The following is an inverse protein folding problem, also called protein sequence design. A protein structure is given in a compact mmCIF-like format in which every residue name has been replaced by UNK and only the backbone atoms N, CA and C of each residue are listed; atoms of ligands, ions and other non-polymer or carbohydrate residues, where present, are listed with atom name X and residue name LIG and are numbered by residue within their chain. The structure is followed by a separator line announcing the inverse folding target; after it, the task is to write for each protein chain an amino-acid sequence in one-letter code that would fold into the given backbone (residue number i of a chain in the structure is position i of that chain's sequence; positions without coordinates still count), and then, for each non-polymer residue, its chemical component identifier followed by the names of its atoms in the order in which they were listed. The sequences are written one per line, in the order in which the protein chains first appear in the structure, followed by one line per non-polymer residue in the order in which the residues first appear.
data_IF_534204327253
#
_entry.id   IF_534204327253
#
_cell.length_a   1.000
_cell.length_b   1.000
_cell.length_c   1.000
_cell.angle_alpha   90.00
_cell.angle_beta   90.00
_cell.angle_gamma   90.00
#
_symmetry.space_group_name_H-M   'P 1'
#
loop_
_entity.id
_entity.type
_entity.pdbx_description
1 polymer ?
#
# COMPACT_ATOMS: atom_id res chain seq x y z
N UNK A 1 12.43 89.70 -7.35
CA UNK A 1 12.86 88.92 -8.18
C UNK A 1 14.07 88.20 -7.23
N UNK A 2 13.44 86.81 -6.60
CA UNK A 2 14.07 85.79 -6.05
C UNK A 2 14.53 84.54 -6.13
N UNK A 3 15.31 83.85 -6.98
CA UNK A 3 15.11 82.40 -7.02
C UNK A 3 15.66 81.97 -6.20
N UNK A 4 14.23 80.75 -5.38
CA UNK A 4 14.56 79.79 -4.74
C UNK A 4 15.05 78.27 -5.40
N UNK A 5 16.39 78.02 -4.67
CA UNK A 5 17.08 76.70 -5.64
C UNK A 5 16.24 75.51 -4.56
N UNK A 6 15.66 74.37 -4.86
CA UNK A 6 15.25 73.55 -4.55
C UNK A 6 16.49 72.77 -4.17
N UNK A 7 17.13 71.85 -3.81
CA UNK A 7 18.02 70.61 -3.30
C UNK A 7 17.21 69.38 -3.15
N UNK A 8 17.53 68.51 -4.18
CA UNK A 8 17.45 67.12 -4.41
C UNK A 8 18.06 66.47 -3.39
N UNK A 9 17.12 66.10 -2.22
CA UNK A 9 17.99 65.29 -1.50
C UNK A 9 17.62 63.60 -2.17
N UNK A 10 18.56 62.76 -2.33
CA UNK A 10 18.90 61.19 -2.86
C UNK A 10 18.70 60.66 -1.93
N UNK A 11 17.93 60.02 -1.43
CA UNK A 11 17.57 58.87 -0.04
C UNK A 11 17.96 57.38 -1.06
N UNK A 12 19.48 57.40 -0.50
CA UNK A 12 19.56 55.67 -1.10
C UNK A 12 18.99 55.06 -0.06
N UNK A 13 18.22 54.28 -0.67
CA UNK A 13 16.80 52.99 0.01
C UNK A 13 18.70 51.88 0.12
N UNK A 14 18.93 51.66 1.13
CA UNK A 14 19.30 50.34 1.86
C UNK A 14 18.45 49.70 1.81
N UNK A 15 17.66 48.63 1.29
CA UNK A 15 17.09 47.56 0.82
C UNK A 15 17.90 46.02 0.36
N UNK A 16 18.21 45.70 1.18
CA UNK A 16 18.69 44.07 0.46
C UNK A 16 19.61 43.30 1.90
N UNK A 17 18.93 42.33 1.70
CA UNK A 17 19.74 41.03 2.50
C UNK A 17 19.17 40.51 3.68
N UNK A 18 17.81 40.29 4.22
CA UNK A 18 17.44 40.14 5.44
C UNK A 18 16.45 38.62 4.75
N UNK A 19 16.17 38.88 3.56
CA UNK A 19 15.56 37.35 2.85
C UNK A 19 15.87 36.19 2.36
N UNK A 20 17.49 36.58 2.11
CA UNK A 20 18.63 35.29 1.44
C UNK A 20 19.14 33.63 2.87
N UNK A 21 19.27 35.09 3.92
CA UNK A 21 19.63 34.21 5.42
C UNK A 21 18.48 33.07 5.32
N UNK A 22 17.17 34.04 5.85
CA UNK A 22 15.96 33.52 6.29
C UNK A 22 15.80 32.27 5.33
N UNK A 23 15.53 32.28 4.12
CA UNK A 23 15.45 31.11 2.98
C UNK A 23 16.25 29.93 3.31
N UNK A 24 17.78 30.27 3.72
CA UNK A 24 18.61 29.42 3.85
C UNK A 24 18.78 28.86 5.12
N UNK A 25 18.56 28.94 5.95
CA UNK A 25 18.54 28.67 7.49
C UNK A 25 16.77 27.68 7.46
N UNK A 26 16.21 28.51 7.07
CA UNK A 26 14.75 27.64 6.84
C UNK A 26 14.61 25.92 5.96
N UNK A 27 15.57 26.60 4.96
CA UNK A 27 16.02 25.17 4.29
C UNK A 27 16.84 24.00 4.92
N UNK A 28 18.08 24.83 5.86
CA UNK A 28 18.69 23.90 6.11
C UNK A 28 18.05 23.16 7.45
N UNK A 29 16.99 23.86 8.13
CA UNK A 29 16.24 23.34 8.78
C UNK A 29 15.46 22.31 8.43
N UNK A 30 14.46 22.32 7.77
CA UNK A 30 13.86 21.00 6.71
C UNK A 30 15.18 20.00 6.43
N UNK A 31 15.92 20.19 5.66
CA UNK A 31 16.48 19.00 5.19
C UNK A 31 16.94 18.37 6.77
N UNK A 32 17.48 19.07 7.96
CA UNK A 32 17.98 18.28 9.10
C UNK A 32 16.78 17.84 9.77
N UNK A 33 15.45 18.35 9.63
CA UNK A 33 14.49 17.77 10.43
C UNK A 33 14.00 16.62 9.02
N UNK A 34 14.19 16.24 7.82
CA UNK A 34 13.71 15.46 7.20
C UNK A 34 14.86 14.19 7.42
N UNK A 35 16.07 14.27 7.76
CA UNK A 35 17.36 13.42 8.21
C UNK A 35 17.07 12.83 8.96
N UNK A 36 16.20 13.51 10.51
CA UNK A 36 15.82 12.58 11.84
C UNK A 36 14.71 11.44 11.09
N UNK A 37 13.61 11.82 10.46
CA UNK A 37 12.32 11.16 9.67
C UNK A 37 13.40 9.65 8.97
N UNK A 38 14.38 10.28 8.45
CA UNK A 38 14.96 8.68 7.44
C UNK A 38 15.46 8.19 8.67
N UNK A 39 16.25 8.77 9.89
CA UNK A 39 16.95 7.97 11.02
C UNK A 39 15.87 7.12 11.65
N UNK A 40 14.54 7.46 11.77
CA UNK A 40 13.65 7.15 12.61
C UNK A 40 12.88 6.23 11.69
N UNK A 41 12.75 5.75 10.60
CA UNK A 41 12.10 5.03 9.97
C UNK A 41 13.15 3.84 9.77
N UNK A 42 14.53 4.03 9.75
CA UNK A 42 15.46 3.20 9.74
C UNK A 42 15.77 2.34 10.71
N UNK A 43 15.65 3.19 11.59
CA UNK A 43 15.81 2.70 13.13
C UNK A 43 14.51 1.49 13.52
N UNK A 44 13.22 2.28 13.21
CA UNK A 44 12.02 1.44 13.21
C UNK A 44 12.27 0.32 12.18
N UNK A 45 12.64 -0.01 11.30
CA UNK A 45 12.68 -0.53 10.15
C UNK A 45 13.25 -2.31 10.42
N UNK A 46 14.37 -1.97 11.24
CA UNK A 46 15.07 -3.19 11.48
C UNK A 46 15.26 -4.19 10.37
N UNK A 47 15.32 -5.68 10.63
CA UNK A 47 15.53 -6.83 9.64
C UNK A 47 13.93 -7.11 9.33
N UNK A 48 12.76 -6.92 9.35
CA UNK A 48 11.55 -7.50 9.29
C UNK A 48 10.59 -6.42 8.37
N UNK A 49 10.83 -5.48 8.48
CA UNK A 49 10.29 -3.81 7.65
C UNK A 49 11.52 -3.47 6.84
N UNK A 50 12.67 -4.40 6.35
CA UNK A 50 14.06 -3.05 5.56
C UNK A 50 13.56 -3.21 4.33
N UNK A 51 12.54 -3.82 3.87
CA UNK A 51 12.38 -3.88 2.23
C UNK A 51 10.94 -3.07 2.33
N UNK A 52 9.93 -2.33 3.26
CA UNK A 52 9.38 -1.63 3.08
C UNK A 52 9.99 -0.15 3.10
N UNK A 53 11.35 -0.28 4.02
CA UNK A 53 12.03 1.30 4.10
C UNK A 53 12.78 1.48 3.18
N UNK A 54 13.33 0.54 1.65
CA UNK A 54 14.12 0.22 0.85
C UNK A 54 13.19 0.84 -0.06
N UNK A 55 12.13 0.39 -0.31
CA UNK A 55 10.94 0.92 -1.05
C UNK A 55 10.48 2.43 -0.72
N UNK A 56 10.73 2.92 0.28
CA UNK A 56 10.04 4.42 0.51
C UNK A 56 11.24 5.24 0.64
N UNK A 57 11.64 5.22 1.66
CA UNK A 57 13.03 5.75 2.18
C UNK A 57 14.60 5.76 1.25
N UNK A 58 14.56 4.50 0.85
CA UNK A 58 15.65 4.55 -0.08
C UNK A 58 15.62 5.13 -1.29
N UNK A 59 14.63 4.62 -1.80
CA UNK A 59 14.12 5.54 -3.24
C UNK A 59 13.88 6.54 -3.10
N UNK A 60 13.63 7.33 -2.23
CA UNK A 60 13.42 8.31 -1.90
C UNK A 60 14.16 9.66 -1.93
N UNK A 61 15.75 8.83 -1.26
CA UNK A 61 17.17 9.13 -1.03
C UNK A 61 17.81 9.61 -2.22
N UNK A 62 17.50 8.30 -3.49
CA UNK A 62 18.45 8.15 -4.32
C UNK A 62 17.87 8.52 -5.62
N UNK A 63 16.09 9.08 -5.68
CA UNK A 63 15.55 9.53 -6.84
C UNK A 63 15.19 8.47 -7.86
N UNK A 64 14.50 9.12 -9.09
CA UNK A 64 14.15 8.09 -9.63
C UNK A 64 15.22 7.48 -10.56
N UNK A 65 16.45 7.53 -9.96
CA UNK A 65 17.58 6.96 -10.85
C UNK A 65 17.74 5.32 -10.76
N UNK A 66 16.53 4.72 -9.54
CA UNK A 66 16.62 3.13 -9.56
C UNK A 66 15.88 3.03 -10.70
N UNK A 67 16.10 1.62 -11.08
CA UNK A 67 15.10 0.93 -11.91
C UNK A 67 13.79 0.19 -11.81
N UNK A 68 13.86 0.25 -10.47
CA UNK A 68 12.65 0.54 -10.02
C UNK A 68 10.90 0.70 -10.60
N UNK A 69 11.26 2.01 -11.32
CA UNK A 69 10.24 2.44 -11.12
C UNK A 69 9.75 2.55 -12.92
N UNK A 70 10.72 2.01 -13.90
CA UNK A 70 10.94 2.09 -14.94
C UNK A 70 10.50 0.11 -15.63
N UNK A 71 10.46 -0.56 -14.78
CA UNK A 71 10.30 -1.88 -15.42
C UNK A 71 9.11 -2.77 -14.99
N UNK A 72 8.37 -2.06 -14.82
CA UNK A 72 6.68 -2.72 -14.36
C UNK A 72 6.44 -2.45 -16.35
N UNK A 73 6.59 -4.21 -17.34
CA UNK A 73 5.95 -4.34 -18.42
C UNK A 73 4.68 -3.79 -18.35
N UNK A 74 4.25 -3.47 -19.01
CA UNK A 74 2.90 -2.59 -19.23
C UNK A 74 1.92 -3.83 -19.25
N UNK A 75 0.94 -4.59 -18.43
CA UNK A 75 -0.48 -5.06 -18.29
C UNK A 75 -0.18 -6.58 -19.82
N UNK A 76 -0.58 -5.80 -20.65
CA UNK A 76 -0.40 -6.75 -21.95
C UNK A 76 0.87 -7.28 -22.67
N UNK A 77 1.79 -6.39 -21.76
CA UNK A 77 3.70 -7.05 -22.12
C UNK A 77 4.08 -8.35 -21.14
N UNK A 78 3.48 -8.55 -20.26
CA UNK A 78 3.76 -9.29 -19.02
C UNK A 78 3.38 -10.41 -19.85
N UNK A 79 4.77 -11.71 -19.51
CA UNK A 79 4.18 -12.73 -19.68
C UNK A 79 3.60 -13.82 -18.34
N UNK A 80 2.86 -13.97 -18.26
CA UNK A 80 1.97 -14.31 -17.12
C UNK A 80 2.55 -15.54 -16.23
N UNK A 81 3.33 -16.54 -17.02
CA UNK A 81 3.96 -17.75 -16.60
C UNK A 81 5.21 -17.68 -16.07
N UNK A 82 6.22 -15.89 -15.89
CA UNK A 82 6.87 -15.87 -15.16
C UNK A 82 6.31 -15.67 -13.81
N UNK A 83 5.46 -15.08 -13.21
CA UNK A 83 4.89 -14.37 -11.99
C UNK A 83 3.87 -15.59 -11.62
N UNK A 84 3.61 -16.59 -12.12
CA UNK A 84 2.43 -17.86 -11.82
C UNK A 84 3.44 -18.40 -9.75
N UNK A 85 2.86 -18.16 -9.23
CA UNK A 85 3.06 -18.46 -7.75
C UNK A 85 1.89 -20.11 -8.04
N UNK A 86 2.57 -20.96 -6.84
CA UNK A 86 1.48 -21.89 -6.11
C UNK A 86 0.73 -21.38 -5.29
N UNK A 87 -0.44 -21.52 -5.13
CA UNK A 87 -0.96 -21.26 -3.76
C UNK A 87 -0.69 -21.55 -2.56
N UNK A 88 -1.07 -21.04 -1.81
CA UNK A 88 -0.52 -21.47 -0.32
C UNK A 88 -0.93 -20.95 1.02
N UNK A 89 -1.69 -21.84 1.46
CA UNK A 89 -2.65 -22.32 2.92
C UNK A 89 -2.01 -20.51 4.17
N UNK A 90 -2.22 -20.34 4.42
CA UNK A 90 -1.20 -19.18 5.28
C UNK A 90 -1.64 -19.47 6.71
N UNK A 91 -3.14 -19.27 7.02
CA UNK A 91 -3.53 -19.41 8.05
C UNK A 91 -4.80 -20.49 7.76
N UNK A 92 -5.33 -21.09 8.56
CA UNK A 92 -6.59 -21.49 9.00
C UNK A 92 -7.51 -21.20 8.08
N UNK A 93 -7.66 -19.97 7.75
CA UNK A 93 -8.65 -19.57 7.14
C UNK A 93 -8.38 -18.33 5.97
N UNK A 94 -6.94 -18.00 5.46
CA UNK A 94 -6.22 -17.25 4.65
C UNK A 94 -4.96 -18.07 3.94
N UNK A 95 -5.51 -17.54 2.37
CA UNK A 95 -4.83 -18.68 1.38
C UNK A 95 -4.30 -17.59 0.78
N UNK A 96 -2.94 -17.44 0.15
CA UNK A 96 -2.43 -17.00 -1.07
C UNK A 96 -2.47 -17.23 -2.16
N UNK A 97 -3.09 -16.29 -2.92
CA UNK A 97 -3.56 -17.04 -4.59
C UNK A 97 -2.97 -15.49 -5.51
N UNK A 98 -1.95 -15.40 -5.46
CA UNK A 98 -1.64 -14.21 -5.61
C UNK A 98 0.11 -14.02 -6.64
N UNK A 99 0.75 -13.11 -6.88
CA UNK A 99 1.92 -13.72 -7.88
C UNK A 99 2.78 -14.25 -7.15
N UNK A 100 4.08 -14.47 -7.68
CA UNK A 100 5.16 -14.50 -6.92
C UNK A 100 6.33 -13.02 -7.22
N UNK A 101 6.87 -12.86 -6.49
CA UNK A 101 7.59 -11.46 -6.60
C UNK A 101 8.77 -12.05 -7.76
N UNK A 102 8.72 -10.93 -8.82
CA UNK A 102 9.51 -10.54 -10.60
C UNK A 102 9.65 -9.37 -10.17
N UNK A 103 10.82 -8.79 -10.05
CA UNK A 103 11.65 -7.40 -10.61
C UNK A 103 10.11 -6.08 -10.31
N UNK A 104 10.43 -6.15 -9.56
CA UNK A 104 9.42 -4.72 -9.00
C UNK A 104 7.97 -4.60 -8.56
N UNK A 105 7.44 -5.34 -9.41
CA UNK A 105 5.33 -5.17 -8.81
C UNK A 105 4.70 -6.37 -9.38
N UNK A 106 4.82 -7.45 -8.23
CA UNK A 106 3.99 -9.14 -8.45
C UNK A 106 2.81 -8.35 -7.43
N UNK A 107 1.72 -8.37 -7.60
CA UNK A 107 0.52 -7.86 -6.60
C UNK A 107 0.09 -9.72 -6.14
N UNK A 108 0.07 -9.17 -4.70
CA UNK A 108 -0.96 -9.86 -3.83
C UNK A 108 -2.56 -10.16 -3.85
N UNK A 109 -2.70 -11.14 -3.70
CA UNK A 109 -3.97 -11.70 -4.14
C UNK A 109 -4.58 -12.36 -2.58
N UNK A 110 -5.24 -12.41 -1.43
CA UNK A 110 -5.92 -12.73 -0.58
C UNK A 110 -6.93 -13.38 -0.47
N UNK A 111 -7.35 -14.69 0.27
CA UNK A 111 -8.70 -15.10 -0.10
C UNK A 111 -9.19 -15.50 1.40
N UNK A 112 -10.18 -15.08 2.24
CA UNK A 112 -10.49 -15.94 3.43
C UNK A 112 -11.70 -16.83 3.02
N UNK A 113 -11.30 -17.67 3.49
CA UNK A 113 -12.42 -18.60 3.92
C UNK A 113 -13.38 -18.45 4.66
N UNK A 114 -14.76 -18.78 5.00
CA UNK A 114 -15.36 -18.64 5.57
C UNK A 114 -16.39 -19.50 5.63
N UNK A 115 -17.73 -19.30 7.09
CA UNK A 115 -18.97 -20.35 7.08
C UNK A 115 -19.70 -20.51 5.97
N UNK A 116 -19.48 -19.88 5.12
CA UNK A 116 -21.06 -18.96 4.63
C UNK A 116 -19.90 -18.42 2.87
N UNK A 117 -18.87 -18.44 2.52
CA UNK A 117 -17.93 -18.75 0.88
C UNK A 117 -16.47 -17.92 1.50
N UNK A 118 -16.06 -16.89 0.48
CA UNK A 118 -14.99 -16.72 0.16
C UNK A 118 -15.11 -15.17 0.15
N UNK A 119 -14.07 -14.43 0.87
CA UNK A 119 -14.02 -12.56 1.10
C UNK A 119 -12.50 -12.56 -0.22
N UNK A 120 -12.38 -12.15 -0.93
CA UNK A 120 -11.48 -12.05 -1.78
C UNK A 120 -10.60 -10.67 -1.64
N UNK A 121 -9.80 -10.36 -1.42
CA UNK A 121 -8.56 -9.15 -1.65
C UNK A 121 -8.01 -9.12 -2.99
N UNK A 122 -8.13 -8.21 -3.13
CA UNK A 122 -7.58 -7.63 -4.73
C UNK A 122 -7.93 -8.95 -5.99
N UNK A 123 -7.60 -8.62 -6.94
CA UNK A 123 -7.94 -9.51 -8.12
C UNK A 123 -6.69 -8.61 -9.12
N UNK A 124 -5.70 -8.75 -9.15
CA UNK A 124 -4.40 -8.79 -9.75
C UNK A 124 -4.63 -7.78 -11.33
N UNK A 125 -3.97 -8.20 -11.82
CA UNK A 125 -4.03 -8.23 -13.24
C UNK A 125 -5.05 -9.17 -14.46
N UNK A 126 -6.26 -8.58 -15.20
CA UNK A 126 -6.12 -9.62 -15.79
C UNK A 126 -6.02 -10.69 -17.07
N UNK A 127 -4.76 -10.42 -17.18
CA UNK A 127 -4.03 -12.40 -17.36
C UNK A 127 -3.58 -12.53 -16.62
N UNK A 128 -3.85 -12.42 -15.24
CA UNK A 128 -3.35 -13.29 -13.68
C UNK A 128 -4.63 -13.90 -13.13
N UNK A 129 -5.80 -13.15 -13.41
CA UNK A 129 -6.95 -13.63 -12.34
C UNK A 129 -7.19 -14.71 -12.86
N UNK A 130 -7.19 -15.59 -13.87
CA UNK A 130 -7.57 -16.52 -13.90
C UNK A 130 -6.68 -17.89 -13.64
N UNK A 131 -5.24 -17.89 -14.18
CA UNK A 131 -4.66 -18.88 -13.61
C UNK A 131 -4.09 -18.68 -11.99
N UNK A 132 -3.77 -17.63 -11.09
CA UNK A 132 -3.42 -17.40 -10.28
C UNK A 132 -4.26 -17.44 -8.91
N UNK A 133 -5.79 -16.82 -9.29
CA UNK A 133 -7.00 -16.46 -8.38
C UNK A 133 -7.98 -18.05 -8.58
N UNK A 134 -8.46 -18.12 -9.75
CA UNK A 134 -9.21 -19.15 -9.41
C UNK A 134 -8.70 -20.95 -9.94
N UNK A 135 -7.88 -20.69 -10.55
CA UNK A 135 -6.89 -21.98 -10.33
C UNK A 135 -6.47 -22.33 -9.62
N UNK A 136 -5.05 -21.38 -8.34
CA UNK A 136 -4.96 -21.27 -7.32
C UNK A 136 -6.05 -21.92 -6.30
N UNK A 137 -7.43 -21.26 -6.21
CA UNK A 137 -8.29 -21.93 -5.20
C UNK A 137 -8.73 -23.20 -5.50
N UNK A 138 -8.88 -23.77 -6.82
CA UNK A 138 -9.47 -24.74 -7.35
C UNK A 138 -7.92 -25.89 -6.53
N UNK A 139 -7.11 -25.85 -7.20
CA UNK A 139 -5.51 -26.58 -6.18
C UNK A 139 -6.12 -26.15 -4.98
N UNK A 140 -6.12 -25.61 -4.11
CA UNK A 140 -6.66 -25.56 -2.92
C UNK A 140 -7.84 -26.13 -2.09
N UNK A 141 -8.85 -27.09 -3.68
CA UNK A 141 -10.02 -27.28 -3.54
C UNK A 141 -10.79 -26.56 -2.76
N UNK A 142 -11.09 -25.09 -3.10
CA UNK A 142 -11.88 -24.53 -2.96
C UNK A 142 -12.65 -24.27 -4.06
N UNK A 143 -13.63 -23.73 -4.22
CA UNK A 143 -14.59 -23.54 -5.61
C UNK A 143 -14.78 -21.96 -5.75
N UNK A 144 -14.01 -21.59 -6.68
CA UNK A 144 -14.54 -19.88 -7.06
C UNK A 144 -15.49 -19.74 -6.80
N UNK A 145 -16.93 -19.99 -7.40
CA UNK A 145 -17.93 -19.65 -7.23
C UNK A 145 -18.75 -19.34 -5.90
N UNK A 146 -17.85 -19.91 -4.81
CA UNK A 146 -18.27 -19.43 -3.48
C UNK A 146 -17.80 -17.79 -3.34
N UNK A 147 -16.80 -17.41 -4.17
CA UNK A 147 -16.37 -16.29 -3.54
C UNK A 147 -17.70 -14.93 -3.56
N UNK A 148 -17.42 -14.34 -2.44
CA UNK A 148 -18.89 -13.82 -2.23
C UNK A 148 -18.75 -12.50 -2.73
N UNK A 149 -17.59 -11.81 -1.81
CA UNK A 149 -17.01 -10.36 -1.85
C UNK A 149 -16.13 -10.03 -2.32
N UNK A 150 -15.59 -9.09 -3.21
CA UNK A 150 -14.26 -8.50 -3.54
C UNK A 150 -13.83 -7.50 -2.74
N UNK A 151 -13.19 -7.01 -2.03
CA UNK A 151 -12.44 -6.16 -1.27
C UNK A 151 -11.16 -5.41 -2.35
N UNK A 152 -11.72 -4.39 -3.12
CA UNK A 152 -10.59 -3.79 -3.71
C UNK A 152 -9.63 -2.79 -2.78
N UNK A 153 -8.27 -2.76 -2.56
CA UNK A 153 -7.55 -2.08 -1.91
C UNK A 153 -7.72 -0.52 -2.24
N UNK A 154 -7.08 -0.28 -3.53
CA UNK A 154 -7.19 0.70 -4.70
C UNK A 154 -7.29 0.44 -5.80
N UNK A 155 -7.70 1.62 -6.43
CA UNK A 155 -7.87 1.81 -8.33
C UNK A 155 -6.88 1.62 -9.24
N UNK A 156 -5.84 0.85 -8.68
CA UNK A 156 -5.07 0.48 -9.64
C UNK A 156 -4.49 -0.59 -10.91
N UNK A 157 -4.23 -0.58 -11.95
CA UNK A 157 -4.74 -1.60 -12.90
C UNK A 157 -4.20 -2.86 -12.01
N UNK A 158 -3.09 -3.14 -11.60
CA UNK A 158 -2.21 -4.18 -10.88
C UNK A 158 -3.05 -5.35 -9.58
N UNK A 159 -4.21 -4.12 -8.93
CA UNK A 159 -5.05 -4.79 -8.18
C UNK A 159 -6.59 -5.31 -8.35
N UNK A 160 -6.92 -4.22 -9.41
CA UNK A 160 -8.24 -4.12 -9.86
C UNK A 160 -8.75 -4.96 -11.06
N UNK A 161 -7.85 -5.43 -12.30
CA UNK A 161 -8.14 -5.61 -13.56
C UNK A 161 -8.72 -6.87 -13.50
N UNK A 162 -8.61 -7.83 -13.08
CA UNK A 162 -9.22 -9.29 -12.71
C UNK A 162 -10.59 -9.02 -12.15
N UNK A 163 -11.40 -7.89 -11.71
CA UNK A 163 -12.18 -7.72 -10.62
C UNK A 163 -13.77 -8.01 -11.74
N UNK A 164 -13.52 -7.21 -12.62
CA UNK A 164 -14.49 -7.59 -13.96
C UNK A 164 -14.81 -9.13 -14.71
N UNK A 165 -13.72 -9.77 -14.52
CA UNK A 165 -14.15 -11.29 -14.78
C UNK A 165 -14.07 -11.70 -13.73
N UNK A 166 -14.07 -11.77 -13.10
CA UNK A 166 -14.95 -12.09 -11.69
C UNK A 166 -16.49 -11.51 -11.29
N UNK A 167 -16.64 -10.86 -11.40
CA UNK A 167 -17.80 -10.01 -11.24
C UNK A 167 -18.79 -10.41 -12.49
N UNK A 168 -17.97 -10.52 -14.21
CA UNK A 168 -18.91 -11.21 -14.74
C UNK A 168 -19.46 -12.82 -14.47
N UNK A 169 -18.01 -13.68 -14.03
CA UNK A 169 -18.52 -15.13 -14.43
C UNK A 169 -18.82 -15.62 -13.25
N UNK A 170 -18.93 -15.09 -11.90
CA UNK A 170 -18.95 -15.25 -10.48
C UNK A 170 -20.01 -14.82 -9.71
N UNK A 171 -20.53 -13.29 -10.46
CA UNK A 171 -21.12 -12.82 -9.87
C UNK A 171 -21.18 -12.10 -8.23
N UNK A 172 -20.38 -11.96 -8.52
CA UNK A 172 -19.47 -11.50 -7.02
C UNK A 172 -19.32 -9.68 -6.50
N UNK A 173 -19.61 -9.31 -5.54
CA UNK A 173 -19.90 -8.46 -4.83
C UNK A 173 -18.71 -7.34 -4.78
N UNK A 174 -18.63 -6.22 -5.57
CA UNK A 174 -16.94 -5.24 -5.55
C UNK A 174 -16.97 -4.42 -4.28
N UNK A 175 -16.08 -4.55 -3.81
CA UNK A 175 -16.10 -3.50 -2.45
C UNK A 175 -14.89 -2.21 -2.91
N UNK A 176 -15.07 -1.09 -3.05
CA UNK A 176 -13.94 -0.05 -3.16
C UNK A 176 -14.70 1.36 -2.69
N UNK A 177 -13.31 1.99 -1.98
CA UNK A 177 -14.13 3.40 -1.98
C UNK A 177 -14.36 4.45 -2.69
N UNK A 178 -15.54 4.96 -2.26
CA UNK A 178 -16.02 5.98 -3.78
C UNK A 178 -15.12 7.01 -4.16
N UNK A 179 -13.66 7.31 -3.45
CA UNK A 179 -12.77 8.16 -4.41
C UNK A 179 -11.85 7.19 -5.26
N UNK A 180 -11.87 6.25 -5.26
CA UNK A 180 -11.21 5.21 -6.11
C UNK A 180 -12.13 4.24 -7.25
N UNK A 181 -13.45 4.58 -6.67
CA UNK A 181 -14.55 4.26 -8.21
C UNK A 181 -14.25 5.44 -8.97
N UNK A 182 -14.90 6.51 -8.59
CA UNK A 182 -14.33 7.71 -8.92
C UNK A 182 -13.22 8.08 -10.06
N UNK A 183 -12.13 7.46 -9.33
CA UNK A 183 -11.13 7.87 -9.72
C UNK A 183 -10.51 6.61 -11.06
N UNK A 184 -11.23 5.42 -11.06
CA UNK A 184 -11.27 4.31 -12.12
C UNK A 184 -12.03 4.80 -13.09
N UNK A 185 -13.56 5.04 -12.68
CA UNK A 185 -14.48 5.28 -14.28
C UNK A 185 -13.85 6.89 -14.49
N UNK A 186 -13.48 7.93 -14.35
CA UNK A 186 -13.16 8.72 -14.88
C UNK A 186 -11.68 9.05 -15.87
N UNK A 187 -11.00 7.70 -15.40
CA UNK A 187 -9.69 7.75 -16.02
C UNK A 187 -9.93 7.42 -17.25
N UNK A 188 -10.13 8.14 -18.28
CA UNK A 188 -10.51 8.05 -19.93
C UNK A 188 -9.18 7.01 -20.64
N UNK A 189 -7.74 6.94 -19.61
CA UNK A 189 -6.53 5.95 -20.36
C UNK A 189 -6.49 4.85 -19.36
N UNK A 190 -7.69 3.94 -18.43
CA UNK A 190 -7.74 2.90 -17.96
C UNK A 190 -7.23 1.84 -18.39
N UNK A 191 -5.89 0.95 -18.32
CA UNK A 191 -5.87 -0.03 -18.77
C UNK A 191 -6.48 -1.60 -18.36
N UNK A 192 -7.19 -1.66 -19.62
CA UNK A 192 -8.00 -3.38 -19.00
C UNK A 192 -9.31 -2.97 -18.91
N UNK A 193 -10.26 -3.94 -18.90
CA UNK A 193 -11.62 -4.18 -18.13
C UNK A 193 -12.21 -3.26 -17.04
N UNK A 194 -12.91 -2.36 -16.88
CA UNK A 194 -13.47 -1.50 -15.60
C UNK A 194 -14.34 -2.32 -15.22
N UNK A 195 -14.33 -2.75 -13.90
CA UNK A 195 -15.21 -3.31 -13.47
C UNK A 195 -16.82 -2.26 -13.35
N UNK A 196 -18.18 -2.87 -13.14
CA UNK A 196 -19.13 -1.97 -12.44
C UNK A 196 -19.11 -1.79 -11.28
N UNK A 197 -19.24 -0.26 -10.88
CA UNK A 197 -19.26 0.17 -9.58
C UNK A 197 -20.59 -0.74 -8.61
N UNK A 198 -20.17 -0.75 -7.50
CA UNK A 198 -20.82 -1.70 -6.86
C UNK A 198 -21.13 -1.14 -5.52
N UNK A 199 -20.53 -1.70 -4.78
CA UNK A 199 -20.60 -1.24 -2.70
C UNK A 199 -19.22 -0.32 -2.69
N UNK A 200 -19.64 0.75 -2.12
CA UNK A 200 -18.82 1.72 -1.27
C UNK A 200 -18.56 1.67 0.06
N UNK A 201 -16.91 0.86 -0.28
CA UNK A 201 -16.72 0.85 1.23
C UNK A 201 -16.55 2.10 2.25
N UNK A 202 -16.65 2.35 3.48
CA UNK A 202 -16.81 3.53 4.53
C UNK A 202 -16.02 3.12 5.62
N UNK A 203 -15.37 4.35 5.93
CA UNK A 203 -14.35 4.13 7.11
C UNK A 203 -14.86 3.17 8.73
N UNK A 204 -14.26 2.74 9.08
CA UNK A 204 -14.84 1.62 10.28
C UNK A 204 -15.90 0.63 9.37
N UNK A 205 -16.01 0.56 8.43
CA UNK A 205 -16.95 -0.54 8.35
C UNK A 205 -16.82 -2.12 8.30
N UNK A 206 -17.86 -2.75 8.98
CA UNK A 206 -17.41 -4.14 9.36
C UNK A 206 -18.25 -5.17 7.83
N UNK A 207 -17.57 -5.64 7.38
CA UNK A 207 -18.03 -6.74 6.54
C UNK A 207 -18.38 -8.61 6.88
N UNK A 208 -18.90 -8.19 7.34
CA UNK A 208 -19.18 -9.64 7.96
C UNK A 208 -19.50 -11.06 6.76
N UNK A 209 -19.07 -12.24 6.89
CA UNK A 209 -19.82 -13.48 6.20
C UNK A 209 -19.25 -14.44 6.99
N UNK A 210 -20.16 -15.25 7.12
CA UNK A 210 -20.63 -16.44 7.89
C UNK A 210 -20.05 -16.22 9.59
N UNK A 211 -19.17 -16.47 9.76
CA UNK A 211 -18.02 -16.74 11.10
C UNK A 211 -16.71 -15.66 10.79
N UNK A 212 -17.13 -14.73 10.19
CA UNK A 212 -15.84 -14.14 9.96
C UNK A 212 -16.42 -12.80 9.49
N UNK A 213 -15.44 -11.67 10.46
CA UNK A 213 -15.47 -10.18 10.43
C UNK A 213 -14.40 -9.63 9.83
N UNK A 214 -14.19 -8.22 8.93
CA UNK A 214 -13.14 -7.94 8.44
C UNK A 214 -13.63 -5.99 8.52
N UNK A 215 -12.56 -5.39 8.67
CA UNK A 215 -12.61 -4.14 9.34
C UNK A 215 -12.20 -3.45 8.54
N UNK A 216 -12.56 -2.78 7.34
CA UNK A 216 -12.81 -2.04 6.47
C UNK A 216 -12.23 0.09 7.07
N UNK A 217 -10.96 0.02 6.63
CA UNK A 217 -10.55 1.68 7.05
C UNK A 217 -10.00 2.23 5.57
N UNK A 218 -10.62 3.42 5.59
CA UNK A 218 -10.35 4.65 4.53
C UNK A 218 -8.66 4.62 4.88
N UNK A 219 -7.77 4.63 3.81
CA UNK A 219 -6.64 5.14 4.48
C UNK A 219 -6.22 5.40 3.10
N UNK A 220 -6.04 6.70 2.63
CA UNK A 220 -5.46 7.45 1.69
C UNK A 220 -4.33 8.03 1.86
N UNK A 221 -3.60 8.38 0.42
CA UNK A 221 -2.48 8.20 0.39
C UNK A 221 -1.67 7.72 -0.72
N UNK A 222 -1.94 6.79 -0.78
CA UNK A 222 -1.53 5.79 -2.32
C UNK A 222 -1.83 6.47 -3.29
N UNK A 223 -3.56 6.16 -2.98
CA UNK A 223 -4.60 6.71 -4.15
C UNK A 223 -5.83 7.54 -3.26
N UNK A 224 -6.49 8.43 -3.83
CA UNK A 224 -7.49 9.37 -2.74
C UNK A 224 -8.94 8.26 -2.20
N UNK A 225 -8.23 6.93 -2.78
CA UNK A 225 -9.50 6.20 -1.65
C UNK A 225 -8.94 5.09 -1.19
N UNK A 226 -7.59 4.43 -0.90
CA UNK A 226 -6.97 3.39 -0.61
C UNK A 226 -7.70 3.05 0.90
N UNK A 227 -7.98 1.45 0.98
CA UNK A 227 -8.22 1.57 1.82
C UNK A 227 -7.63 0.09 2.69
N UNK A 228 -7.51 0.33 3.87
CA UNK A 228 -6.41 -0.89 4.87
C UNK A 228 -7.58 -1.85 5.73
N UNK A 229 -7.25 -2.85 5.98
CA UNK A 229 -8.43 -4.21 6.28
C UNK A 229 -7.59 -4.33 7.83
N UNK A 230 -8.06 -5.08 8.68
CA UNK A 230 -8.14 -5.75 10.28
C UNK A 230 -8.77 -6.90 9.76
N UNK A 231 -7.90 -8.18 9.82
CA UNK A 231 -8.77 -9.24 9.27
C UNK A 231 -8.17 -10.57 10.65
N UNK A 232 -9.18 -11.68 10.75
CA UNK A 232 -9.63 -12.34 11.79
C UNK A 232 -8.94 -13.36 11.63
N UNK A 233 -7.74 -13.54 12.18
CA UNK A 233 -6.95 -14.90 11.30
C UNK A 233 -7.16 -16.16 12.90
N UNK A 234 -6.73 -17.47 12.03
CA UNK A 234 -6.89 -18.93 12.84
C UNK A 234 -6.07 -19.83 12.48
N UNK A 235 -4.77 -19.45 13.58
CA UNK A 235 -3.80 -20.88 13.24
C UNK A 235 -4.00 -21.95 14.57
N UNK A 236 -3.99 -23.39 13.72
CA UNK A 236 -4.04 -24.35 15.06
C UNK A 236 -5.07 -24.03 16.23
N UNK A 237 -5.91 -23.52 16.11
CA UNK A 237 -7.13 -22.94 17.18
C UNK A 237 -6.57 -22.10 18.19
N UNK A 238 -5.46 -21.15 17.57
CA UNK A 238 -5.21 -19.82 18.04
C UNK A 238 -6.07 -18.73 17.25
N UNK A 239 -5.75 -17.46 17.73
CA UNK A 239 -6.55 -16.30 17.15
C UNK A 239 -5.77 -15.40 17.00
N UNK A 240 -5.50 -14.83 15.82
CA UNK A 240 -4.59 -13.47 15.39
C UNK A 240 -5.13 -12.29 14.58
N UNK A 241 -4.99 -11.36 14.84
CA UNK A 241 -5.47 -10.25 13.40
C UNK A 241 -4.08 -10.15 12.92
N UNK A 242 -4.88 -9.95 11.56
CA UNK A 242 -3.86 -9.02 10.06
C UNK A 242 -3.63 -7.99 10.38
N UNK A 243 -3.27 -7.17 10.24
CA UNK A 243 -3.07 -5.45 9.48
C UNK A 243 -2.77 -5.65 8.26
N UNK A 244 -3.44 -5.81 7.34
CA UNK A 244 -3.29 -5.59 5.46
C UNK A 244 -3.23 -3.91 5.39
N UNK A 245 -2.02 -3.25 5.03
CA UNK A 245 -1.58 -1.85 4.60
C UNK A 245 -2.22 -1.57 2.60
N UNK A 246 -3.12 -1.06 2.66
CA UNK A 246 -3.56 -1.13 1.16
C UNK A 246 -3.10 -0.60 -0.01
N UNK A 247 -1.44 0.24 0.27
CA UNK A 247 -1.41 0.66 -0.37
C UNK A 247 0.36 1.43 -0.28
N UNK A 248 1.05 0.94 -0.92
CA UNK A 248 2.43 1.10 -0.46
C UNK A 248 3.30 2.11 -1.51
N UNK A 249 3.28 3.33 -1.03
CA UNK A 249 3.95 4.49 -1.50
C UNK A 249 2.96 5.48 -1.52
N UNK A 250 3.31 6.86 -1.10
CA UNK A 250 2.67 8.16 -1.03
C UNK A 250 2.34 8.75 -2.58
N UNK A 251 1.67 8.09 -3.85
CA UNK A 251 2.15 8.66 -5.13
C UNK A 251 0.55 9.47 -5.16
N UNK A 252 0.00 9.71 -4.41
CA UNK A 252 -1.48 11.04 -4.56
C UNK A 252 -0.60 11.77 -3.20
N UNK A 253 -0.29 11.63 -1.96
CA UNK A 253 -0.15 12.73 -1.39
C UNK A 253 0.67 12.18 0.05
N UNK A 254 2.05 12.51 0.11
CA UNK A 254 2.76 12.32 1.39
C UNK A 254 2.24 12.63 2.80
N UNK A 255 1.51 14.33 2.74
CA UNK A 255 1.32 14.49 4.00
C UNK A 255 -0.29 13.49 4.75
N UNK A 256 -1.08 13.29 3.29
CA UNK A 256 -2.03 12.39 3.38
C UNK A 256 -2.22 11.44 3.79
N UNK A 257 -0.94 10.12 3.63
CA UNK A 257 -0.13 9.11 3.59
C UNK A 257 0.38 9.06 4.81
N UNK A 258 1.03 10.01 5.75
CA UNK A 258 1.64 10.18 6.71
C UNK A 258 0.46 10.04 7.59
N UNK A 259 -0.67 10.88 7.99
CA UNK A 259 -1.41 11.14 8.71
C UNK A 259 -2.41 9.67 8.94
N UNK A 260 -1.95 9.24 7.80
CA UNK A 260 -3.17 8.17 7.89
C UNK A 260 -2.40 6.59 8.23
N UNK A 261 -1.20 6.72 7.97
CA UNK A 261 -0.37 5.31 8.68
C UNK A 261 -0.20 5.47 9.88
N UNK A 262 0.03 7.72 10.67
CA UNK A 262 0.09 7.50 11.72
C UNK A 262 -1.19 6.78 12.61
N UNK A 263 -2.48 7.45 12.17
CA UNK A 263 -3.37 7.14 12.47
C UNK A 263 -4.25 5.26 12.74
N UNK A 264 -3.90 4.54 11.76
CA UNK A 264 -3.80 3.45 11.14
C UNK A 264 -2.86 2.43 12.27
N UNK A 265 -1.76 2.59 12.79
CA UNK A 265 -0.61 2.62 13.51
C UNK A 265 -1.55 2.57 14.73
N UNK A 266 -2.04 3.21 15.42
CA UNK A 266 -2.84 3.84 16.74
C UNK A 266 -3.89 2.26 16.40
N UNK A 267 -4.86 2.02 15.18
CA UNK A 267 -5.92 1.04 15.38
C UNK A 267 -5.10 -0.10 15.86
N UNK A 268 -4.43 -0.70 15.03
CA UNK A 268 -3.71 -1.88 14.43
C UNK A 268 -2.80 -2.28 16.39
N UNK A 269 -2.79 -1.01 16.61
CA UNK A 269 -2.14 -1.42 18.15
C UNK A 269 -3.14 -1.97 19.62
N UNK A 270 -4.22 -1.37 19.06
CA UNK A 270 -5.60 -1.16 19.89
C UNK A 270 -6.09 -2.47 19.47
N UNK A 271 -5.97 -2.94 18.51
CA UNK A 271 -6.43 -4.50 17.78
C UNK A 271 -5.15 -5.53 18.38
N UNK A 272 -4.35 -5.24 19.18
CA UNK A 272 -3.08 -6.17 19.30
C UNK A 272 -3.08 -6.95 17.50
N UNK A 273 -3.10 -6.50 16.62
CA UNK A 273 -2.54 -6.95 15.27
C UNK A 273 -1.14 -7.51 15.42
N UNK A 274 -0.99 -8.76 15.24
CA UNK A 274 0.36 -8.98 15.10
C UNK A 274 0.69 -9.64 14.25
N UNK A 275 -0.22 -9.82 12.78
CA UNK A 275 0.25 -10.10 11.66
C UNK A 275 0.29 -9.16 10.46
N UNK A 276 1.93 -8.78 9.57
CA UNK A 276 1.30 -7.24 8.36
C UNK A 276 1.03 -8.09 7.04
N UNK A 277 0.12 -7.94 6.19
CA UNK A 277 0.12 -7.89 5.13
C UNK A 277 0.02 -6.80 4.39
N UNK A 278 0.72 -7.08 3.11
CA UNK A 278 0.28 -5.56 2.22
C UNK A 278 0.16 -6.53 0.74
N UNK A 279 -0.15 -5.42 -0.46
CA UNK A 279 -0.77 -6.08 -1.51
C UNK A 279 0.35 -6.20 -2.79
N UNK A 280 1.72 -6.27 -2.38
CA UNK A 280 2.84 -6.28 -2.59
C UNK A 280 3.96 -7.20 -1.95
N UNK A 281 3.75 -8.63 -2.15
CA UNK A 281 4.71 -9.86 -1.74
C UNK A 281 6.02 -9.67 -0.80
N UNK A 282 6.74 -8.34 -1.55
CA UNK A 282 8.24 -8.38 -1.22
C UNK A 282 8.01 -7.21 -0.30
N UNK A 283 6.93 -6.47 -0.29
CA UNK A 283 7.14 -5.44 1.23
C UNK A 283 6.58 -5.36 2.53
N UNK A 284 6.23 -7.13 2.44
CA UNK A 284 6.09 -7.64 3.73
C UNK A 284 6.58 -9.46 4.07
N UNK A 285 7.80 -9.23 3.33
CA UNK A 285 8.53 -10.75 2.99
C UNK A 285 7.71 -11.84 2.44
N UNK A 286 6.36 -11.74 2.19
CA UNK A 286 5.38 -12.64 1.47
C UNK A 286 6.38 -13.75 0.97
N UNK A 287 7.36 -12.99 -0.08
CA UNK A 287 8.46 -13.72 -0.79
C UNK A 287 8.79 -14.80 -0.56
N UNK A 288 9.35 -14.23 1.16
CA UNK A 288 10.02 -15.37 1.99
C UNK A 288 9.27 -16.10 2.43
N UNK A 289 8.42 -15.92 3.16
CA UNK A 289 7.63 -16.52 4.20
C UNK A 289 6.63 -17.38 3.94
N UNK A 290 6.33 -17.19 2.71
CA UNK A 290 5.26 -18.66 1.47
C UNK A 290 6.14 -19.86 1.73
N UNK A 291 7.29 -19.18 1.16
CA UNK A 291 8.04 -20.64 1.25
C UNK A 291 8.63 -20.93 2.92
N UNK A 292 8.54 -20.20 4.11
CA UNK A 292 8.93 -20.93 5.32
C UNK A 292 7.06 -21.81 5.77
N UNK A 293 6.49 -21.09 5.06
CA UNK A 293 5.13 -21.83 5.61
C UNK A 293 4.88 -23.56 4.97
N UNK A 294 5.44 -23.40 3.27
CA UNK A 294 5.31 -24.60 3.13
C UNK A 294 6.38 -25.62 3.65
N UNK A 295 7.06 -25.28 4.62
CA UNK A 295 8.38 -26.33 4.93
C UNK A 295 7.78 -26.33 6.94
N UNK A 296 6.55 -25.73 7.30
CA UNK A 296 6.20 -25.65 8.35
C UNK A 296 5.98 -26.76 8.89
N UNK A 297 6.11 -27.59 10.28
CA UNK A 297 5.67 -28.59 10.42
C UNK A 297 4.89 -28.14 11.53
N UNK A 298 3.97 -29.34 11.90
CA UNK A 298 3.11 -29.37 13.32
C UNK A 298 4.23 -28.62 14.86
N UNK A 299 3.18 -28.04 15.24
CA UNK A 299 3.77 -27.14 16.04
C UNK A 299 5.05 -25.76 15.89
N UNK A 300 5.14 -25.50 14.63
CA UNK A 300 5.79 -24.58 14.59
C UNK A 300 5.34 -23.40 14.46
N UNK A 301 6.06 -22.25 15.06
CA UNK A 301 5.53 -21.05 14.84
C UNK A 301 5.05 -20.91 13.19
N UNK A 302 3.89 -19.83 13.34
CA UNK A 302 3.66 -19.25 11.92
C UNK A 302 4.59 -18.12 11.90
N UNK A 303 5.03 -18.12 10.72
CA UNK A 303 6.36 -17.24 9.93
C UNK A 303 5.57 -15.49 10.04
N UNK A 304 4.29 -15.78 9.95
CA UNK A 304 3.42 -14.47 9.06
C UNK A 304 3.17 -13.31 11.12
N UNK A 305 3.61 -14.67 11.55
CA UNK A 305 3.16 -13.98 13.21
C UNK A 305 4.40 -13.15 13.49
N UNK A 306 4.59 -12.34 13.61
CA UNK A 306 5.55 -11.18 13.79
C UNK A 306 5.75 -10.49 14.82
N UNK A 307 3.81 -10.40 15.41
CA UNK A 307 3.76 -9.83 16.57
C UNK A 307 3.81 -8.06 16.55
N UNK A 308 2.54 -7.29 17.81
CA UNK A 308 2.40 -6.14 17.31
C UNK A 308 3.66 -5.33 16.83
N UNK A 309 4.50 -5.34 17.82
CA UNK A 309 5.80 -4.54 17.28
C UNK A 309 6.24 -3.88 16.02
N UNK A 310 6.23 -5.04 15.50
CA UNK A 310 6.80 -5.27 14.27
C UNK A 310 5.70 -4.83 13.22
N UNK A 311 4.47 -4.72 13.35
CA UNK A 311 3.56 -4.28 12.86
C UNK A 311 3.43 -2.66 13.06
N UNK A 312 3.47 -2.34 14.07
CA UNK A 312 3.84 -1.00 14.56
C UNK A 312 4.69 -0.28 13.90
N UNK A 313 6.01 -1.22 13.87
CA UNK A 313 7.46 -0.88 12.71
C UNK A 313 7.08 -0.55 11.09
N UNK A 314 6.23 -1.30 10.92
CA UNK A 314 5.96 -1.12 9.69
C UNK A 314 4.98 0.27 9.29
N UNK A 315 4.19 0.28 10.03
CA UNK A 315 3.26 1.67 9.80
C UNK A 315 4.01 2.87 10.19
N UNK A 316 5.08 3.03 11.48
CA UNK A 316 6.51 4.12 11.78
C UNK A 316 6.67 4.20 10.29
N UNK A 317 7.72 3.28 9.87
CA UNK A 317 8.39 3.35 8.60
C UNK A 317 7.71 4.10 7.64
N UNK A 318 6.17 3.55 7.44
CA UNK A 318 5.49 4.33 6.54
C UNK A 318 5.33 5.88 6.95
N UNK A 319 4.93 6.02 7.64
CA UNK A 319 4.90 7.37 8.68
C UNK A 319 5.97 8.50 8.40
N UNK A 320 6.99 7.66 8.70
CA UNK A 320 8.24 8.64 9.30
C UNK A 320 9.25 8.78 7.47
N UNK A 321 8.79 7.94 6.82
CA UNK A 321 9.31 8.15 5.10
C UNK A 321 8.31 8.96 4.67
N UNK A 322 6.97 9.22 4.51
CA UNK A 322 6.17 10.08 4.06
C UNK A 322 6.36 11.50 4.66
N UNK A 323 6.52 11.56 5.65
CA UNK A 323 7.31 12.93 6.71
C UNK A 323 8.44 13.41 5.97
N UNK A 324 9.12 12.61 5.25
CA UNK A 324 10.19 12.77 4.95
C UNK A 324 9.96 13.86 3.95
N UNK A 325 9.23 12.89 3.32
CA UNK A 325 9.32 13.27 1.86
C UNK A 325 8.08 14.80 1.12
N UNK A 326 7.92 15.05 2.68
CA UNK A 326 7.12 16.32 2.71
C UNK A 326 7.81 17.61 2.92
N UNK A 327 8.97 17.09 3.75
CA UNK A 327 10.17 18.09 4.19
C UNK A 327 10.68 18.29 2.71
N UNK A 328 11.46 17.35 2.11
CA UNK A 328 11.85 17.33 0.81
C UNK A 328 11.18 17.17 -0.47
N UNK A 329 10.35 18.57 -0.59
CA UNK A 329 9.63 18.50 -2.36
C UNK A 329 10.75 17.95 -3.14
N UNK A 330 11.85 18.91 -3.44
CA UNK A 330 13.12 18.29 -4.02
C UNK A 330 12.81 16.46 -4.26
N UNK A 331 13.07 15.94 -3.24
CA UNK A 331 13.22 13.96 -3.77
C UNK A 331 11.99 13.28 -4.19
N UNK A 332 10.91 13.99 -3.51
CA UNK A 332 9.42 13.82 -3.50
C UNK A 332 9.01 13.71 -5.16
N UNK A 333 9.28 14.66 -5.80
CA UNK A 333 9.24 14.67 -7.51
C UNK A 333 10.22 13.94 -7.98
N UNK A 334 11.33 13.68 -7.74
CA UNK A 334 12.19 12.54 -8.11
C UNK A 334 11.78 11.54 -8.01
N UNK A 335 10.75 10.82 -6.82
CA UNK A 335 10.23 9.53 -6.41
C UNK A 335 8.59 9.18 -7.04
N UNK A 336 8.16 10.46 -7.58
CA UNK A 336 7.07 10.77 -8.40
C UNK A 336 7.57 9.96 -10.04
N UNK A 337 8.91 10.45 -10.05
CA UNK A 337 8.97 10.25 -11.98
C UNK A 337 8.51 12.39 -12.56
N UNK A 338 8.44 12.98 -11.33
CA UNK A 338 8.55 14.28 -12.11
C UNK A 338 9.39 15.35 -12.36
#
# INVERSE_FOLDING_TARGET
MNKYSIGLATATVLSVIVGGEMGFAQSSSQKELAQRHFEAAKKAAGYEVAELYDHLCSRLLVGASLPFGRIIPQDNDRDPSKFHAEPVKVFDNLYYVGEKMQHGASPSAWAITTSEGIILIDTMFENSVEDEIVNGLRKMKLDPANIKYVILTHGHNDHINGAKFLQDTYNVHLIMSAADWDMVEQNKNFRGPKPRRDMVATDGQELTLGDETITIYLTPGHTPGTVSLLIPLKDAGQTHVAALWGGTGFQFSAETYNKQAERFRDIVTKAGADVILSTHPQLDKSDVKLRLVEKRQPGDRNPYVVGNDVVRSYLTVAAECSAAAELRPDLYKGYLGR
#
